data_IF_229260920956
#
_entry.id   IF_229260920956
#
_cell.length_a   1.000
_cell.length_b   1.000
_cell.length_c   1.000
_cell.angle_alpha   90.00
_cell.angle_beta   90.00
_cell.angle_gamma   90.00
#
_symmetry.space_group_name_H-M   'P 1'
#
loop_
_entity.id
_entity.type
_entity.pdbx_description
1 polymer ?
#
# COMPACT_ATOMS: atom_id res chain seq x y z
N UNK A 1 -46.61 0.94 11.62
CA UNK A 1 -45.40 0.02 12.84
C UNK A 1 -44.34 -0.05 11.35
N UNK A 2 -44.20 -0.53 10.60
CA UNK A 2 -43.15 -1.32 9.60
C UNK A 2 -42.36 -0.31 9.19
N UNK A 3 -42.85 0.94 8.46
CA UNK A 3 -42.07 2.10 8.35
C UNK A 3 -41.11 2.16 8.89
N UNK A 4 -41.62 2.42 10.69
CA UNK A 4 -40.75 2.89 11.78
C UNK A 4 -39.65 1.73 11.90
N UNK A 5 -39.83 0.25 12.02
CA UNK A 5 -39.03 -0.46 12.16
C UNK A 5 -37.88 -0.62 10.99
N UNK A 6 -38.33 -0.28 9.80
CA UNK A 6 -37.28 -0.10 8.41
C UNK A 6 -36.15 0.77 8.58
N UNK A 7 -36.77 2.36 9.03
CA UNK A 7 -36.12 3.24 9.39
C UNK A 7 -35.31 3.29 10.77
N UNK A 8 -35.58 2.08 11.85
CA UNK A 8 -34.45 2.23 12.95
C UNK A 8 -33.16 1.25 12.46
N UNK A 9 -33.67 -0.15 11.83
CA UNK A 9 -32.85 -1.14 10.83
C UNK A 9 -31.87 -0.46 9.79
N UNK A 10 -32.33 0.85 9.39
CA UNK A 10 -31.44 1.08 8.37
C UNK A 10 -30.69 2.55 9.10
N UNK A 11 -30.50 2.85 10.16
CA UNK A 11 -30.23 3.95 11.20
C UNK A 11 -29.25 2.98 12.00
N UNK A 12 -29.58 1.98 12.68
CA UNK A 12 -28.53 0.91 13.10
C UNK A 12 -27.41 0.49 12.25
N UNK A 13 -27.48 0.03 10.81
CA UNK A 13 -26.50 -0.21 9.78
C UNK A 13 -25.96 1.02 9.53
N UNK A 14 -25.86 2.00 8.99
CA UNK A 14 -25.75 3.26 8.94
C UNK A 14 -24.73 4.04 9.99
N UNK A 15 -25.53 4.13 11.59
CA UNK A 15 -24.31 4.38 12.64
C UNK A 15 -23.22 3.46 12.38
N UNK A 16 -23.36 2.05 12.20
CA UNK A 16 -22.36 1.28 12.80
C UNK A 16 -21.07 1.41 11.38
N UNK A 17 -21.96 1.90 10.30
CA UNK A 17 -20.52 1.96 9.13
C UNK A 17 -19.97 3.27 9.30
N UNK A 18 -20.93 4.31 10.38
CA UNK A 18 -20.03 5.57 10.65
C UNK A 18 -18.85 5.39 11.64
N UNK A 19 -19.59 4.56 12.36
CA UNK A 19 -18.38 4.50 14.02
C UNK A 19 -17.21 3.73 13.06
N UNK A 20 -17.37 2.71 12.30
CA UNK A 20 -16.30 2.05 11.96
C UNK A 20 -15.36 3.15 10.98
N UNK A 21 -16.12 3.54 10.23
CA UNK A 21 -15.12 5.08 9.13
C UNK A 21 -14.53 6.06 10.35
N UNK A 22 -14.85 6.30 11.34
CA UNK A 22 -14.90 7.32 12.08
C UNK A 22 -13.14 6.52 12.69
N UNK A 23 -13.46 5.33 13.22
CA UNK A 23 -12.26 4.78 13.71
C UNK A 23 -11.33 4.94 12.81
N UNK A 24 -10.82 4.20 11.55
CA UNK A 24 -10.54 4.37 10.54
C UNK A 24 -9.60 5.51 10.17
N UNK A 25 -10.32 6.55 10.31
CA UNK A 25 -10.26 8.30 10.31
C UNK A 25 -9.22 8.20 10.84
N UNK A 26 -9.55 7.89 12.87
CA UNK A 26 -8.74 8.24 13.82
C UNK A 26 -7.56 7.69 13.65
N UNK A 27 -7.59 6.44 13.09
CA UNK A 27 -6.17 5.99 12.71
C UNK A 27 -4.69 6.43 11.70
N UNK A 28 -5.81 7.17 10.89
CA UNK A 28 -5.04 8.02 9.95
C UNK A 28 -4.57 9.19 10.54
N UNK A 29 -5.25 9.99 11.64
CA UNK A 29 -4.46 11.07 12.45
C UNK A 29 -3.67 10.97 12.93
N UNK A 30 -3.52 9.21 13.29
CA UNK A 30 -2.26 9.28 14.36
C UNK A 30 -1.30 8.85 13.31
N UNK A 31 -1.27 8.83 12.28
CA UNK A 31 -0.52 8.41 11.52
C UNK A 31 -0.45 7.39 11.39
N UNK A 32 -1.28 5.89 11.66
CA UNK A 32 -1.35 4.59 11.35
C UNK A 32 -1.80 4.04 9.83
N UNK A 33 -1.36 3.43 9.61
CA UNK A 33 -1.90 2.65 8.08
C UNK A 33 -2.96 1.95 8.90
N UNK A 34 -4.33 1.99 7.77
CA UNK A 34 -5.55 1.90 8.45
C UNK A 34 -5.62 0.12 7.46
N UNK A 35 -5.21 0.37 6.61
CA UNK A 35 -5.41 -1.15 5.84
C UNK A 35 -3.83 -2.13 6.16
N UNK A 36 -3.71 -3.15 4.92
CA UNK A 36 -2.50 -4.09 4.73
C UNK A 36 -2.03 -2.98 3.89
N UNK A 37 -0.49 -3.72 4.38
CA UNK A 37 0.49 -3.10 4.32
C UNK A 37 1.06 -3.16 2.14
N UNK A 38 0.73 -2.70 1.35
CA UNK A 38 1.51 -2.78 0.15
C UNK A 38 2.59 -3.94 -0.31
N UNK A 39 2.65 -4.76 -1.31
CA UNK A 39 3.46 -5.67 -1.28
C UNK A 39 4.57 -4.51 -1.37
N UNK A 40 6.14 -5.63 -0.81
CA UNK A 40 7.68 -4.77 -0.58
C UNK A 40 7.57 -4.29 0.78
N UNK A 41 6.81 -3.89 1.40
CA UNK A 41 6.13 -3.11 3.22
C UNK A 41 5.85 -3.92 3.84
N UNK A 42 6.40 -4.27 4.96
CA UNK A 42 6.05 -4.84 6.01
C UNK A 42 5.30 -4.17 7.28
N UNK A 43 4.21 -4.23 7.68
CA UNK A 43 3.38 -3.82 8.89
C UNK A 43 4.09 -4.16 9.90
N UNK A 44 4.55 -3.30 10.84
CA UNK A 44 5.23 -3.77 12.26
C UNK A 44 5.01 -2.96 13.28
N UNK A 45 4.30 -4.38 14.18
CA UNK A 45 3.20 -4.79 15.07
C UNK A 45 3.57 -3.41 15.90
N UNK A 46 4.58 -3.03 16.67
CA UNK A 46 4.91 -2.84 17.67
C UNK A 46 5.05 -1.29 17.65
N UNK A 47 5.45 -0.65 16.61
CA UNK A 47 5.54 0.75 16.12
C UNK A 47 4.19 1.14 15.24
N UNK A 48 3.34 0.23 14.73
CA UNK A 48 2.14 0.24 13.98
C UNK A 48 2.37 1.06 12.60
N UNK A 49 3.61 1.03 12.00
CA UNK A 49 4.38 1.86 11.12
C UNK A 49 4.52 1.24 9.99
N UNK A 50 4.36 1.41 8.46
CA UNK A 50 5.19 0.42 7.07
C UNK A 50 6.43 0.71 7.19
N UNK A 51 6.90 -0.48 7.93
CA UNK A 51 8.36 -0.59 6.94
C UNK A 51 9.01 -0.70 5.53
N UNK A 52 9.83 -0.13 4.70
CA UNK A 52 10.11 -1.52 3.80
C UNK A 52 10.86 -2.53 4.14
N UNK A 53 10.41 -3.60 3.16
CA UNK A 53 11.04 -4.56 3.09
C UNK A 53 12.06 -4.55 2.07
N UNK A 54 13.79 -4.64 2.61
CA UNK A 54 14.66 -4.25 1.35
C UNK A 54 14.92 -5.25 0.35
N UNK A 55 14.32 -6.95 1.00
CA UNK A 55 14.49 -7.49 -0.54
C UNK A 55 13.00 -7.18 -1.09
N UNK A 56 12.01 -7.83 -1.01
CA UNK A 56 10.55 -7.58 -1.68
C UNK A 56 10.85 -5.88 -2.56
N UNK A 57 11.47 -4.55 -2.04
CA UNK A 57 11.08 -3.13 -2.46
C UNK A 57 12.38 -3.43 -3.67
N UNK A 58 13.43 -4.28 -3.56
CA UNK A 58 14.33 -4.01 -4.95
C UNK A 58 13.68 -4.67 -6.12
N UNK A 59 12.84 -5.59 -5.96
CA UNK A 59 12.02 -6.71 -6.42
C UNK A 59 10.67 -5.81 -7.35
N UNK A 60 9.99 -5.11 -6.32
CA UNK A 60 9.04 -3.63 -6.82
C UNK A 60 9.86 -2.73 -7.79
N UNK A 61 10.70 -2.40 -7.34
CA UNK A 61 11.79 -1.35 -8.53
C UNK A 61 12.03 -1.96 -9.90
N UNK A 62 12.74 -2.85 -9.68
CA UNK A 62 12.79 -3.68 -11.18
C UNK A 62 11.93 -3.96 -12.28
N UNK A 63 10.75 -4.73 -11.37
CA UNK A 63 9.25 -4.08 -12.19
C UNK A 63 8.81 -3.22 -12.52
N UNK A 64 8.84 -1.71 -12.18
CA UNK A 64 9.02 -0.77 -12.48
C UNK A 64 9.26 -0.06 -13.48
N UNK A 65 10.80 -0.51 -13.34
CA UNK A 65 11.91 -0.21 -14.08
C UNK A 65 11.52 -0.70 -15.79
N UNK A 66 11.08 -2.57 -15.72
CA UNK A 66 10.61 -3.54 -16.06
C UNK A 66 10.03 -2.86 -17.63
N UNK A 67 8.51 -2.44 -16.56
CA UNK A 67 7.35 -1.50 -17.41
C UNK A 67 7.33 -0.15 -17.98
N UNK A 68 8.11 0.48 -17.63
CA UNK A 68 8.60 1.70 -18.01
C UNK A 68 9.36 1.60 -19.09
N UNK A 69 10.52 0.48 -19.73
CA UNK A 69 10.78 -0.06 -20.70
C UNK A 69 9.46 -0.61 -22.00
N UNK A 70 8.56 -0.40 -21.38
CA UNK A 70 7.85 -0.59 -22.55
C UNK A 70 7.13 -1.99 -23.48
N UNK A 71 8.58 -2.89 -23.08
CA UNK A 71 8.45 -4.34 -24.15
C UNK A 71 7.87 -5.39 -23.42
N UNK A 72 7.30 -5.01 -21.60
CA UNK A 72 6.86 -6.15 -21.07
C UNK A 72 5.21 -6.12 -21.09
N UNK A 73 4.67 -7.33 -21.29
CA UNK A 73 3.14 -7.65 -21.05
C UNK A 73 2.58 -7.78 -19.38
N UNK A 74 1.73 -7.65 -19.16
CA UNK A 74 0.94 -7.16 -17.58
C UNK A 74 1.67 -9.21 -16.90
N UNK A 75 1.63 -9.91 -17.78
CA UNK A 75 1.07 -11.82 -18.40
C UNK A 75 2.86 -12.04 -17.56
N UNK A 76 4.07 -11.22 -18.27
CA UNK A 76 4.99 -10.94 -18.01
C UNK A 76 5.88 -10.72 -16.60
N UNK A 77 5.31 -9.75 -16.20
CA UNK A 77 5.41 -9.08 -15.28
C UNK A 77 5.23 -9.86 -13.79
N UNK A 78 3.79 -10.55 -13.99
CA UNK A 78 3.29 -11.54 -12.86
C UNK A 78 4.25 -12.72 -12.85
N UNK A 79 5.13 -13.32 -14.20
CA UNK A 79 5.78 -14.29 -13.79
C UNK A 79 7.05 -14.36 -13.53
N UNK A 80 7.82 -12.58 -13.83
CA UNK A 80 8.91 -12.29 -13.21
C UNK A 80 8.42 -12.11 -11.69
N UNK A 81 7.47 -11.53 -11.20
CA UNK A 81 7.55 -11.68 -9.96
C UNK A 81 6.94 -12.81 -9.04
N UNK A 82 6.34 -13.80 -9.68
CA UNK A 82 6.61 -15.56 -8.83
C UNK A 82 8.31 -15.81 -9.12
N UNK A 83 9.22 -15.95 -10.01
CA UNK A 83 10.14 -15.88 -10.56
C UNK A 83 11.02 -15.47 -9.09
N UNK A 84 10.78 -14.47 -8.77
CA UNK A 84 11.62 -13.59 -7.64
C UNK A 84 11.19 -13.94 -6.32
N UNK A 85 10.24 -14.84 -6.25
CA UNK A 85 9.57 -15.54 -4.96
C UNK A 85 8.38 -14.24 -4.60
N UNK A 86 8.15 -13.38 -5.22
CA UNK A 86 6.73 -12.52 -4.91
C UNK A 86 5.53 -13.80 -5.18
N UNK A 87 4.76 -14.33 -4.71
CA UNK A 87 3.44 -15.69 -5.15
C UNK A 87 2.33 -14.94 -3.91
N UNK A 88 1.56 -15.64 -4.21
CA UNK A 88 0.42 -15.98 -3.34
C UNK A 88 0.46 -16.76 -2.21
N UNK A 89 -0.60 -16.27 -0.91
CA UNK A 89 -0.42 -16.56 -0.01
C UNK A 89 -0.40 -18.63 -0.47
N UNK A 90 -1.29 -18.74 -1.09
CA UNK A 90 -1.64 -20.18 -1.29
C UNK A 90 -0.67 -20.86 -2.24
N UNK A 91 0.79 -20.00 -2.69
CA UNK A 91 2.08 -20.69 -3.89
C UNK A 91 2.13 -20.33 -5.07
N UNK A 92 0.35 -19.69 -5.72
CA UNK A 92 0.29 -19.64 -6.96
C UNK A 92 1.10 -18.36 -7.14
N UNK A 93 1.19 -17.84 -8.94
CA UNK A 93 1.16 -16.99 -9.37
C UNK A 93 0.17 -15.90 -9.20
N UNK A 94 0.99 -14.43 -9.38
CA UNK A 94 0.02 -13.63 -9.10
C UNK A 94 -0.74 -13.39 -10.17
N UNK A 95 -2.07 -12.84 -10.32
CA UNK A 95 -2.88 -12.76 -11.59
C UNK A 95 -2.30 -11.44 -12.50
N UNK A 96 -2.78 -11.05 -13.79
CA UNK A 96 -2.40 -10.20 -14.16
C UNK A 96 -3.16 -8.71 -13.46
N UNK A 97 -4.50 -9.26 -13.04
CA UNK A 97 -4.98 -7.69 -11.99
C UNK A 97 -4.58 -7.44 -11.07
N UNK A 98 -3.63 -8.15 -10.43
CA UNK A 98 -2.72 -8.00 -9.23
C UNK A 98 -1.90 -6.98 -9.67
N UNK A 99 -0.69 -7.89 -10.57
CA UNK A 99 0.16 -6.83 -11.08
C UNK A 99 -0.10 -5.46 -11.50
N UNK A 100 -1.25 -5.51 -12.34
CA UNK A 100 -1.99 -4.34 -12.91
C UNK A 100 -2.22 -3.25 -11.26
N UNK A 101 -2.41 -3.60 -10.06
CA UNK A 101 -3.37 -3.00 -9.57
C UNK A 101 -1.59 -2.81 -8.19
N UNK A 102 -0.50 -3.30 -8.65
CA UNK A 102 0.60 -3.11 -8.19
C UNK A 102 1.07 -1.40 -9.02
N UNK A 103 1.08 -1.83 -10.00
CA UNK A 103 1.71 -1.28 -11.09
C UNK A 103 0.70 0.24 -11.04
N UNK A 104 -0.44 0.53 -10.62
CA UNK A 104 -1.13 1.73 -10.67
C UNK A 104 -1.16 2.12 -9.22
N UNK A 105 -1.05 1.72 -7.77
CA UNK A 105 -1.53 2.19 -6.41
C UNK A 105 -0.28 2.87 -6.00
N UNK A 106 -0.81 4.32 -5.95
CA UNK A 106 0.00 5.16 -5.86
C UNK A 106 1.12 5.50 -4.63
N UNK A 107 0.46 4.85 -3.59
CA UNK A 107 2.07 4.16 -2.67
C UNK A 107 3.08 4.04 -3.11
N UNK A 108 3.16 3.79 -4.10
CA UNK A 108 4.99 3.38 -4.53
C UNK A 108 5.43 4.73 -4.82
N UNK A 109 4.39 5.57 -5.41
CA UNK A 109 4.78 7.31 -5.71
C UNK A 109 4.75 7.94 -4.72
N UNK A 110 5.11 7.36 -3.22
CA UNK A 110 4.77 8.20 -2.25
C UNK A 110 3.87 9.14 -1.30
N UNK A 111 2.76 8.83 -2.92
CA UNK A 111 1.02 9.66 -2.50
C UNK A 111 0.93 9.45 -0.92
N UNK A 112 1.08 8.88 0.12
CA UNK A 112 0.92 7.97 1.15
C UNK A 112 0.39 9.11 2.08
N UNK A 113 -0.86 9.37 2.72
CA UNK A 113 -1.32 10.09 3.99
C UNK A 113 -0.71 9.57 5.26
N UNK A 114 0.11 8.61 5.03
CA UNK A 114 0.83 8.34 6.24
C UNK A 114 2.49 8.42 6.20
N UNK A 115 3.51 8.70 7.52
CA UNK A 115 4.79 8.59 7.38
C UNK A 115 5.16 7.26 7.31
N UNK A 116 5.93 6.44 6.26
CA UNK A 116 6.51 5.31 6.24
C UNK A 116 7.76 6.18 6.98
N UNK A 117 8.30 5.14 7.97
CA UNK A 117 9.35 4.79 8.89
C UNK A 117 10.80 4.39 7.48
N UNK A 118 11.95 4.90 6.90
CA UNK A 118 12.98 3.84 6.78
C UNK A 118 13.64 3.58 7.72
N UNK A 119 14.40 2.51 8.02
CA UNK A 119 15.03 2.03 9.11
C UNK A 119 16.46 2.11 8.72
N UNK A 120 16.78 3.07 9.30
CA UNK A 120 17.67 4.17 9.90
C UNK A 120 18.47 5.31 8.89
N UNK A 121 18.04 6.59 9.24
CA UNK A 121 19.03 7.20 9.69
C UNK A 121 18.14 8.70 10.27
N UNK A 122 19.03 9.03 11.50
CA UNK A 122 18.34 10.32 11.92
C UNK A 122 18.20 11.46 10.87
N UNK A 123 16.87 12.58 10.72
CA UNK A 123 17.31 13.74 10.40
C UNK A 123 15.55 14.42 10.06
N UNK A 124 15.53 15.22 11.14
CA UNK A 124 14.52 16.06 11.17
C UNK A 124 14.43 17.09 10.08
N UNK A 125 12.95 17.07 9.72
CA UNK A 125 12.39 18.44 8.88
C UNK A 125 13.10 18.50 7.50
N UNK A 126 14.27 17.75 6.59
CA UNK A 126 14.70 17.90 5.75
C UNK A 126 14.54 16.90 4.79
N UNK A 127 14.16 15.78 5.05
CA UNK A 127 13.94 14.57 4.30
C UNK A 127 12.98 14.45 3.41
N UNK A 128 11.95 15.99 3.62
CA UNK A 128 11.02 15.96 2.77
C UNK A 128 11.58 16.28 1.68
N UNK A 129 12.73 17.23 1.72
CA UNK A 129 12.95 18.01 0.09
C UNK A 129 14.57 17.28 -0.60
N UNK A 130 14.94 16.29 -0.05
CA UNK A 130 15.88 15.53 -0.48
C UNK A 130 15.19 14.07 -1.29
N UNK A 131 13.95 13.95 -1.03
CA UNK A 131 13.13 12.56 -1.79
C UNK A 131 12.80 12.92 -2.92
N UNK A 132 12.25 14.31 -3.52
CA UNK A 132 11.87 14.55 -4.38
C UNK A 132 13.07 15.33 -5.58
N UNK A 133 14.30 15.41 -5.06
CA UNK A 133 15.54 15.54 -5.47
C UNK A 133 16.22 14.60 -5.95
N UNK A 134 16.44 13.46 -5.48
CA UNK A 134 17.08 12.22 -6.13
C UNK A 134 15.47 11.41 -6.83
N UNK A 135 14.86 12.04 -7.27
CA UNK A 135 14.08 11.46 -8.26
C UNK A 135 14.05 12.06 -9.71
N UNK A 136 14.47 13.04 -9.67
CA UNK A 136 14.06 14.11 -10.68
C UNK A 136 15.72 14.20 -11.40
N UNK A 137 16.80 13.08 -11.50
CA UNK A 137 17.58 12.64 -11.82
C UNK A 137 18.29 11.67 -12.22
N UNK A 138 16.97 10.88 -12.72
CA UNK A 138 16.92 9.47 -13.65
C UNK A 138 15.74 9.74 -14.07
#
# INVERSE_FOLDING_TARGET
MLNIAFGQSKYYVDSLSENTKRGLRQKVRRGEYPSFAPIGYINDSRTKTIIVDRKKAKIIKEVFELYAKGNSRLEDISDFLAQRGIISRGGKKLHKTRATFILSNPFYCGFSVTPVKSTKANTSQSSQRKFLTEYRKF
#
